data_IF_921592281483
#
_entry.id   IF_921592281483
#
_cell.length_a   1.000
_cell.length_b   1.000
_cell.length_c   1.000
_cell.angle_alpha   90.00
_cell.angle_beta   90.00
_cell.angle_gamma   90.00
#
_symmetry.space_group_name_H-M   'P 1'
#
loop_
_entity.id
_entity.type
_entity.pdbx_description
1 polymer ?
#
# COMPACT_ATOMS: atom_id res chain seq x y z
N UNK A 1 -7.28 27.64 -2.18
CA UNK A 1 -7.82 28.81 -1.07
C UNK A 1 -6.44 28.34 0.11
N UNK A 2 -5.42 29.39 0.45
CA UNK A 2 -4.84 29.23 1.84
C UNK A 2 -5.12 28.87 2.90
N UNK A 3 -4.92 27.62 3.51
CA UNK A 3 -5.38 27.40 4.93
C UNK A 3 -4.96 28.34 5.77
N UNK A 4 -5.87 28.66 6.75
CA UNK A 4 -5.35 29.11 7.87
C UNK A 4 -3.77 28.99 8.33
N UNK A 5 -3.47 27.78 8.74
CA UNK A 5 -1.94 27.61 9.13
C UNK A 5 -1.12 28.04 8.32
N UNK A 6 -1.49 28.41 6.72
CA UNK A 6 -0.28 29.10 5.47
C UNK A 6 0.03 30.10 6.03
N UNK A 7 -1.12 30.86 6.63
CA UNK A 7 -0.82 32.75 6.57
C UNK A 7 -0.28 32.80 8.01
N UNK A 8 -0.46 31.54 8.90
CA UNK A 8 0.24 32.13 10.14
C UNK A 8 1.49 31.63 10.15
N UNK A 9 1.97 30.70 9.17
CA UNK A 9 3.33 30.49 9.10
C UNK A 9 4.12 31.25 8.43
N UNK A 10 3.48 31.88 7.44
CA UNK A 10 3.85 33.64 6.63
C UNK A 10 4.54 34.32 7.76
N UNK A 11 3.40 35.09 8.43
CA UNK A 11 3.62 35.92 9.80
C UNK A 11 4.58 35.74 10.40
N UNK A 12 4.52 34.10 10.81
CA UNK A 12 5.93 34.08 12.12
C UNK A 12 7.12 34.18 11.10
N UNK A 13 6.91 33.47 10.03
CA UNK A 13 8.34 33.82 9.38
C UNK A 13 8.68 34.95 9.05
N UNK A 14 8.08 35.79 8.89
CA UNK A 14 7.66 37.51 8.69
C UNK A 14 8.45 38.61 10.06
N UNK A 15 8.01 37.75 11.25
CA UNK A 15 8.21 38.30 12.27
C UNK A 15 9.48 38.17 12.97
N UNK A 16 10.21 36.45 12.19
CA UNK A 16 11.55 36.22 12.71
C UNK A 16 12.67 36.75 11.75
N UNK A 17 12.46 36.77 10.46
CA UNK A 17 12.88 37.38 9.41
C UNK A 17 13.65 39.40 9.68
N UNK A 18 12.37 39.73 10.53
CA UNK A 18 12.35 41.33 11.32
C UNK A 18 13.31 41.46 12.76
N UNK A 19 13.37 40.17 12.88
CA UNK A 19 14.09 39.91 14.33
C UNK A 19 15.50 40.11 14.16
N UNK A 20 15.84 39.89 12.69
CA UNK A 20 17.17 39.55 12.43
C UNK A 20 18.13 40.83 11.97
N UNK A 21 18.60 42.04 13.15
CA UNK A 21 19.34 42.58 12.57
C UNK A 21 20.74 42.79 12.98
N UNK A 22 21.45 41.76 13.23
CA UNK A 22 22.36 41.35 13.68
C UNK A 22 23.10 40.37 12.86
N UNK A 23 24.96 40.72 12.31
CA UNK A 23 25.65 40.31 11.47
C UNK A 23 26.42 39.04 11.93
N UNK A 24 25.35 38.35 13.11
CA UNK A 24 26.62 37.33 14.25
C UNK A 24 25.88 35.93 13.82
N UNK A 25 27.39 35.37 13.63
CA UNK A 25 27.01 34.05 12.99
C UNK A 25 26.23 33.04 13.64
N UNK A 26 26.25 33.46 14.96
CA UNK A 26 25.30 32.61 16.02
C UNK A 26 23.47 32.77 15.70
N UNK A 27 23.39 33.83 15.45
CA UNK A 27 22.18 34.66 15.23
C UNK A 27 21.52 34.06 13.86
N UNK A 28 22.57 33.73 12.91
CA UNK A 28 22.19 33.03 11.60
C UNK A 28 21.49 31.61 11.59
N UNK A 29 22.57 31.16 12.81
CA UNK A 29 22.41 29.43 12.90
C UNK A 29 21.35 29.35 14.32
N UNK A 30 21.30 30.25 14.57
CA UNK A 30 19.54 29.76 15.01
C UNK A 30 18.42 29.92 14.68
N UNK A 31 18.49 31.40 13.81
CA UNK A 31 17.40 31.37 12.62
C UNK A 31 17.28 30.19 11.99
N UNK A 32 18.00 29.36 10.80
CA UNK A 32 17.92 27.97 10.16
C UNK A 32 17.93 27.35 11.08
N UNK A 33 18.28 27.03 12.25
CA UNK A 33 17.77 25.72 13.17
C UNK A 33 16.18 25.63 13.57
N UNK A 34 15.56 27.10 13.89
CA UNK A 34 14.06 27.27 14.30
C UNK A 34 13.52 27.44 12.84
N UNK A 35 13.83 27.76 11.47
CA UNK A 35 13.28 27.74 10.57
C UNK A 35 13.42 25.76 9.85
N UNK A 36 14.13 25.29 10.41
CA UNK A 36 13.99 24.03 10.15
C UNK A 36 13.23 22.86 10.49
N UNK A 37 12.80 23.67 11.83
CA UNK A 37 11.86 22.88 13.02
C UNK A 37 10.51 23.24 12.48
N UNK A 38 10.52 24.62 11.67
CA UNK A 38 9.33 24.84 11.29
C UNK A 38 8.61 24.05 9.95
N UNK A 39 9.55 23.72 9.07
CA UNK A 39 9.61 23.12 7.44
C UNK A 39 9.56 21.51 8.11
N UNK A 40 10.50 20.93 9.00
CA UNK A 40 9.98 19.90 8.61
C UNK A 40 8.91 19.28 10.13
N UNK A 41 8.16 18.06 9.38
CA UNK A 41 7.21 17.26 9.95
C UNK A 41 7.56 17.37 11.28
N UNK A 42 6.77 17.81 12.93
CA UNK A 42 7.04 16.79 14.30
C UNK A 42 7.28 15.13 14.05
N UNK A 43 8.04 14.74 14.66
CA UNK A 43 8.05 12.84 14.88
C UNK A 43 6.74 13.21 15.68
N UNK A 44 6.18 13.56 16.38
CA UNK A 44 4.79 12.89 16.40
C UNK A 44 3.85 13.08 15.33
N UNK A 45 3.94 14.44 14.00
CA UNK A 45 2.70 14.21 13.16
C UNK A 45 3.54 13.30 12.01
N UNK A 46 4.43 12.71 12.03
CA UNK A 46 5.19 11.50 11.33
C UNK A 46 4.63 10.39 11.57
N UNK A 47 4.51 10.08 13.23
CA UNK A 47 4.25 9.19 13.60
C UNK A 47 2.54 8.97 13.47
N UNK A 48 1.49 10.03 13.81
CA UNK A 48 0.14 10.04 13.35
C UNK A 48 0.08 10.22 11.83
N UNK A 49 0.77 10.68 11.24
CA UNK A 49 0.57 10.12 9.99
C UNK A 49 0.48 8.89 9.43
N UNK A 50 2.05 8.29 10.00
CA UNK A 50 1.97 6.47 9.48
C UNK A 50 0.98 6.14 9.99
N UNK A 51 0.54 5.99 11.25
CA UNK A 51 -0.61 5.49 11.63
C UNK A 51 -1.67 5.72 10.85
N UNK A 52 -2.13 6.87 10.32
CA UNK A 52 -3.21 6.85 8.96
C UNK A 52 -2.87 5.92 7.88
N UNK A 53 -1.70 6.09 7.25
CA UNK A 53 -1.27 5.50 6.18
C UNK A 53 -1.65 4.12 6.20
N UNK A 54 -0.88 2.89 7.52
CA UNK A 54 -0.95 1.78 7.92
C UNK A 54 -2.59 1.91 8.00
N UNK A 55 -3.45 2.31 8.49
CA UNK A 55 -4.94 2.16 8.39
C UNK A 55 -5.15 1.81 7.20
N UNK A 56 -4.89 3.06 6.76
CA UNK A 56 -5.40 2.65 5.19
C UNK A 56 -5.10 1.57 4.28
N UNK A 57 -3.96 1.51 4.67
CA UNK A 57 -3.38 -0.11 3.60
C UNK A 57 -4.04 -1.37 4.08
N UNK A 58 -4.48 -1.21 5.53
CA UNK A 58 -5.35 -2.33 6.48
C UNK A 58 -6.58 -2.59 5.86
N UNK A 59 -7.41 -1.18 5.69
CA UNK A 59 -8.93 -1.25 5.15
C UNK A 59 -8.65 -1.90 3.39
N UNK A 60 -7.68 -1.46 2.90
CA UNK A 60 -7.29 -2.06 1.49
C UNK A 60 -6.93 -3.15 1.39
N UNK A 61 -5.81 -4.02 2.34
CA UNK A 61 -6.08 -5.35 2.01
C UNK A 61 -7.14 -5.96 2.31
N UNK A 62 -8.12 -5.52 3.31
CA UNK A 62 -9.24 -6.24 4.16
C UNK A 62 -10.12 -6.21 2.86
N UNK A 63 -10.31 -5.24 2.27
CA UNK A 63 -10.95 -4.81 1.25
C UNK A 63 -10.69 -6.65 0.28
N UNK A 64 -9.72 -6.22 -0.56
CA UNK A 64 -8.87 -7.30 -1.40
C UNK A 64 -9.01 -8.66 -1.22
N UNK A 65 -8.63 -8.93 0.54
CA UNK A 65 -8.93 -10.35 1.05
C UNK A 65 -10.70 -11.01 1.33
N UNK A 66 -11.40 -9.94 1.29
CA UNK A 66 -12.96 -9.98 0.92
C UNK A 66 -13.24 -10.51 -0.34
N UNK A 67 -12.71 -9.30 -1.48
CA UNK A 67 -13.05 -9.44 -2.47
C UNK A 67 -12.43 -10.09 -3.68
N UNK A 68 -10.82 -10.81 -3.60
CA UNK A 68 -10.11 -11.05 -4.03
C UNK A 68 -11.13 -11.82 -5.81
N UNK A 69 -12.07 -12.62 -5.25
CA UNK A 69 -12.89 -13.29 -6.69
C UNK A 69 -13.26 -12.57 -7.42
N UNK A 70 -13.77 -11.24 -7.24
CA UNK A 70 -14.12 -10.41 -8.02
C UNK A 70 -13.29 -9.70 -8.80
N UNK A 71 -13.70 -8.85 -10.35
CA UNK A 71 -12.61 -8.00 -10.92
C UNK A 71 -12.86 -6.76 -9.94
N UNK A 72 -11.75 -6.83 -9.06
CA UNK A 72 -11.35 -5.25 -8.44
C UNK A 72 -10.31 -5.00 -9.12
N UNK A 73 -10.18 -3.49 -9.11
CA UNK A 73 -9.81 -2.55 -9.82
C UNK A 73 -8.61 -2.04 -8.67
N UNK A 74 -7.57 -0.88 -8.55
CA UNK A 74 -6.72 -0.06 -7.71
C UNK A 74 -7.90 1.00 -7.87
N UNK A 75 -8.78 1.80 -8.68
CA UNK A 75 -9.40 2.40 -8.48
C UNK A 75 -11.06 2.21 -7.65
N UNK A 76 -11.21 1.15 -7.84
CA UNK A 76 -12.75 0.12 -7.20
C UNK A 76 -12.46 0.33 -5.88
N UNK A 77 -10.88 0.18 -5.50
CA UNK A 77 -10.62 -0.56 -4.02
C UNK A 77 -10.61 1.22 -3.53
N UNK A 78 -9.60 2.25 -4.14
CA UNK A 78 -9.49 3.60 -3.86
C UNK A 78 -10.71 4.20 -3.63
N UNK A 79 -11.51 4.04 -4.40
CA UNK A 79 -13.26 4.88 -4.38
C UNK A 79 -14.14 4.14 -3.05
N UNK A 80 -13.53 2.70 -2.74
CA UNK A 80 -14.58 1.90 -1.47
C UNK A 80 -13.74 2.60 -0.35
N UNK A 81 -12.56 2.99 -0.64
CA UNK A 81 -11.84 3.60 0.75
C UNK A 81 -11.68 5.38 1.13
N UNK A 82 -12.35 5.87 0.21
CA UNK A 82 -12.40 7.12 0.07
C UNK A 82 -10.85 7.98 -0.33
N UNK A 83 -9.87 7.33 -1.04
CA UNK A 83 -8.51 7.81 -1.22
C UNK A 83 -8.17 7.82 -3.14
N UNK A 84 -7.39 8.40 -3.04
CA UNK A 84 -7.17 8.50 -4.79
C UNK A 84 -6.43 7.58 -5.21
N UNK A 85 -6.61 6.55 -6.56
CA UNK A 85 -6.03 5.93 -7.11
C UNK A 85 -3.87 5.73 -6.82
N UNK A 86 -3.71 7.09 -6.90
CA UNK A 86 -2.63 7.71 -7.00
C UNK A 86 -1.41 7.18 -5.82
N UNK A 87 -2.66 7.65 -5.03
CA UNK A 87 -2.17 8.11 -3.47
C UNK A 87 -1.96 6.42 -2.64
N UNK A 88 -3.06 6.03 -2.98
CA UNK A 88 -3.42 4.36 -2.58
C UNK A 88 -2.30 3.46 -3.32
N UNK A 89 -1.92 3.64 -4.87
CA UNK A 89 -0.70 3.07 -5.00
C UNK A 89 0.85 3.15 -5.05
N UNK A 90 1.05 4.45 -4.23
CA UNK A 90 2.04 5.18 -3.65
C UNK A 90 2.20 4.25 -2.45
N UNK A 91 1.04 4.28 -1.50
CA UNK A 91 1.17 3.28 -0.14
C UNK A 91 1.22 1.90 -0.14
N UNK A 92 1.09 1.26 -1.41
CA UNK A 92 1.12 0.20 -1.49
C UNK A 92 2.91 0.24 -1.68
N UNK A 93 3.54 0.77 -2.67
CA UNK A 93 4.63 0.48 -2.96
C UNK A 93 5.93 0.75 -1.59
N UNK A 94 5.32 1.62 -1.14
CA UNK A 94 5.95 2.49 0.60
C UNK A 94 5.86 1.06 1.53
N UNK A 95 4.75 0.53 2.05
CA UNK A 95 4.05 -0.30 3.10
C UNK A 95 4.19 -1.63 2.94
N UNK A 96 3.87 -2.18 1.61
CA UNK A 96 3.80 -3.32 1.12
C UNK A 96 5.41 -3.54 0.25
N UNK A 97 5.81 -2.39 -0.40
CA UNK A 97 7.39 -3.06 -1.04
C UNK A 97 6.40 -3.44 -2.79
N UNK A 98 5.52 -3.50 -2.85
CA UNK A 98 4.79 -4.23 -3.80
C UNK A 98 3.91 -3.46 -5.09
N UNK A 99 3.87 -3.68 -6.07
CA UNK A 99 2.78 -2.88 -6.49
C UNK A 99 0.78 -3.72 -6.24
N UNK A 100 0.36 -2.88 -6.17
CA UNK A 100 -1.63 -3.55 -6.62
C UNK A 100 -1.32 -4.83 -7.03
N UNK A 101 -1.68 -5.00 -8.25
CA UNK A 101 -1.90 -5.54 -9.27
C UNK A 101 -0.82 -6.88 -8.24
N UNK A 102 0.14 -6.74 -8.39
CA UNK A 102 1.21 -7.55 -7.75
C UNK A 102 0.47 -8.23 -6.55
N UNK A 103 0.50 -7.35 -5.52
CA UNK A 103 -0.54 -7.84 -4.16
C UNK A 103 -1.38 -8.82 -4.28
N UNK A 104 -2.46 -8.02 -5.34
CA UNK A 104 -3.71 -8.90 -5.81
C UNK A 104 -3.26 -10.56 -6.32
N UNK A 105 -2.10 -10.25 -7.33
CA UNK A 105 -2.18 -11.46 -8.33
C UNK A 105 -1.72 -12.51 -6.74
N UNK A 106 -0.71 -12.43 -5.73
CA UNK A 106 -0.52 -13.08 -4.77
C UNK A 106 -1.72 -13.67 -3.89
N UNK A 107 -2.22 -12.84 -3.24
CA UNK A 107 -3.61 -13.21 -2.54
C UNK A 107 -5.01 -14.25 -3.11
N UNK A 108 -4.49 -13.93 -4.51
CA UNK A 108 -5.61 -14.77 -5.66
C UNK A 108 -4.71 -16.48 -5.15
N UNK A 109 -3.03 -16.51 -5.43
CA UNK A 109 -2.40 -17.50 -5.91
C UNK A 109 -2.24 -18.04 -4.35
N UNK A 110 -2.59 -17.27 -3.19
CA UNK A 110 -2.57 -18.17 -1.86
C UNK A 110 -3.70 -18.64 -1.36
N UNK A 111 -4.85 -18.05 -2.12
CA UNK A 111 -5.99 -18.78 -1.80
C UNK A 111 -6.35 -19.61 -2.65
N UNK A 112 -5.88 -19.66 -4.04
CA UNK A 112 -5.52 -20.87 -4.78
C UNK A 112 -4.71 -22.03 -4.09
N UNK A 113 -3.80 -22.10 -3.26
CA UNK A 113 -2.83 -22.92 -2.88
C UNK A 113 -3.65 -23.79 -1.46
N UNK A 114 -4.72 -22.93 -0.78
CA UNK A 114 -5.38 -23.08 0.33
C UNK A 114 -6.48 -23.92 0.00
N UNK A 115 -7.52 -23.60 -1.48
CA UNK A 115 -8.62 -24.35 -1.52
C UNK A 115 -8.10 -25.82 -2.07
N UNK A 116 -7.15 -25.59 -3.00
CA UNK A 116 -6.58 -27.03 -3.45
C UNK A 116 -5.96 -28.05 -1.97
N UNK A 117 -5.52 -27.68 -0.83
CA UNK A 117 -5.16 -28.25 0.37
C UNK A 117 -6.57 -28.67 1.36
N UNK A 118 -7.68 -27.81 0.92
CA UNK A 118 -8.52 -28.35 1.42
C UNK A 118 -9.52 -29.42 0.73
N UNK A 119 -9.30 -29.14 -0.59
CA UNK A 119 -9.85 -29.98 -1.22
C UNK A 119 -9.15 -30.84 -2.60
N UNK A 120 -8.49 -31.39 -2.24
CA UNK A 120 -7.30 -32.02 -3.28
C UNK A 120 -7.86 -32.78 -4.39
N UNK A 121 -9.54 -32.97 -4.90
CA UNK A 121 -10.07 -33.44 -5.61
C UNK A 121 -10.73 -32.86 -6.64
N UNK A 122 -10.62 -31.48 -6.23
CA UNK A 122 -11.20 -30.44 -6.94
C UNK A 122 -10.02 -30.58 -9.00
N UNK A 123 -11.08 -29.82 -9.48
CA UNK A 123 -10.45 -29.74 -10.93
C UNK A 123 -9.70 -28.48 -10.84
N UNK A 124 -8.42 -27.96 -11.42
CA UNK A 124 -7.54 -26.94 -11.19
C UNK A 124 -8.82 -25.69 -12.26
N UNK A 125 -9.16 -26.09 -13.52
CA UNK A 125 -10.57 -24.81 -14.15
C UNK A 125 -11.39 -24.57 -12.69
N UNK A 126 -12.01 -25.47 -11.75
CA UNK A 126 -12.80 -24.83 -10.87
C UNK A 126 -12.13 -23.93 -9.98
N UNK A 127 -10.72 -24.02 -9.28
CA UNK A 127 -10.02 -23.90 -8.59
C UNK A 127 -9.86 -22.42 -9.62
N UNK A 128 -9.47 -22.02 -10.49
CA UNK A 128 -9.43 -20.87 -11.39
C UNK A 128 -10.30 -19.61 -11.38
N UNK A 129 -11.61 -20.46 -11.43
CA UNK A 129 -13.03 -19.71 -11.54
C UNK A 129 -13.14 -18.99 -10.24
N UNK A 130 -12.84 -19.88 -8.84
CA UNK A 130 -13.10 -19.57 -7.62
C UNK A 130 -12.21 -18.61 -7.90
N UNK A 131 -11.45 -18.42 -8.31
CA UNK A 131 -10.21 -17.09 -7.68
C UNK A 131 -10.04 -15.82 -8.62
N UNK A 132 -11.28 -16.20 -9.26
CA UNK A 132 -11.37 -14.73 -10.32
C UNK A 132 -10.37 -14.70 -11.19
N UNK A 133 -9.83 -15.74 -11.97
CA UNK A 133 -9.00 -15.85 -13.09
C UNK A 133 -9.92 -16.91 -13.84
N UNK A 134 -9.44 -16.25 -15.25
CA UNK A 134 -10.63 -16.78 -16.82
C UNK A 134 -9.67 -17.24 -17.46
N UNK A 135 -8.41 -17.63 -17.37
CA UNK A 135 -7.19 -18.26 -18.20
C UNK A 135 -6.78 -19.09 -17.36
N UNK A 136 -7.09 -20.83 -17.69
CA UNK A 136 -6.27 -21.60 -16.84
C UNK A 136 -4.96 -21.58 -17.16
N UNK A 137 -4.21 -21.35 -18.49
CA UNK A 137 -2.77 -20.93 -18.70
C UNK A 137 -2.30 -20.37 -18.35
N UNK A 138 -2.91 -19.01 -18.29
CA UNK A 138 -2.38 -17.83 -17.16
C UNK A 138 -2.15 -18.16 -16.12
N UNK A 139 -2.67 -19.06 -15.22
CA UNK A 139 -3.19 -18.99 -14.01
C UNK A 139 -2.20 -19.96 -13.80
N UNK A 140 -1.59 -21.07 -14.98
CA UNK A 140 -0.95 -22.10 -14.45
C UNK A 140 0.52 -21.46 -14.28
N UNK A 141 1.03 -20.66 -15.34
CA UNK A 141 2.05 -19.79 -15.54
C UNK A 141 2.92 -18.91 -14.42
N UNK A 142 1.31 -18.02 -13.56
CA UNK A 142 1.32 -17.14 -12.48
C UNK A 142 2.35 -17.97 -11.35
N UNK A 143 1.42 -18.93 -11.29
CA UNK A 143 1.56 -19.95 -9.92
C UNK A 143 2.67 -20.74 -9.75
N UNK A 144 3.35 -20.94 -11.11
CA UNK A 144 4.72 -21.58 -11.12
C UNK A 144 5.30 -20.35 -11.16
N UNK A 145 5.26 -19.54 -11.28
CA UNK A 145 6.25 -18.21 -11.16
C UNK A 145 6.61 -18.14 -9.58
N UNK A 146 5.37 -17.92 -9.17
CA UNK A 146 5.31 -18.26 -7.67
C UNK A 146 5.96 -18.87 -6.20
N UNK A 147 5.65 -20.32 -6.83
CA UNK A 147 5.86 -21.61 -5.99
C UNK A 147 6.70 -22.35 -6.47
N UNK A 148 6.77 -22.38 -7.88
CA UNK A 148 7.88 -23.28 -8.61
C UNK A 148 7.58 -24.18 -8.86
N UNK A 149 6.19 -24.61 -8.55
CA UNK A 149 5.69 -25.96 -9.11
C UNK A 149 4.46 -25.54 -10.44
N UNK A 150 3.99 -26.46 -10.83
CA UNK A 150 2.84 -26.39 -11.39
C UNK A 150 1.34 -26.59 -10.56
N UNK A 151 0.27 -26.05 -10.55
CA UNK A 151 -0.72 -26.39 -10.01
C UNK A 151 -1.04 -27.96 -9.61
N UNK A 152 -1.03 -28.31 -11.03
CA UNK A 152 -1.48 -30.21 -11.33
C UNK A 152 -0.13 -30.90 -10.45
N UNK A 153 1.17 -30.18 -9.71
CA UNK A 153 2.33 -30.69 -9.83
C UNK A 153 2.03 -30.79 -8.12
N UNK A 154 1.31 -29.41 -7.94
CA UNK A 154 1.44 -28.95 -6.30
C UNK A 154 0.07 -30.02 -5.77
N UNK A 155 -0.79 -30.34 -6.78
CA UNK A 155 -2.19 -31.23 -6.35
C UNK A 155 -1.64 -32.83 -5.97
N UNK A 156 -1.20 -33.09 -7.16
CA UNK A 156 -0.68 -34.50 -7.14
C UNK A 156 0.55 -34.78 -5.66
N UNK A 157 1.49 -33.44 -5.38
CA UNK A 157 1.88 -33.67 -4.14
C UNK A 157 1.03 -33.88 -2.70
N UNK A 158 -0.25 -32.94 -2.52
CA UNK A 158 -0.87 -33.26 -2.06
C UNK A 158 -1.99 -34.43 -1.78
N UNK A 159 -1.71 -35.21 -2.50
CA UNK A 159 -2.34 -36.72 -2.64
C UNK A 159 -1.95 -37.86 -1.80
N UNK A 160 -0.31 -37.18 -2.41
CA UNK A 160 0.85 -38.59 -2.16
C UNK A 160 1.06 -38.46 0.02
N UNK A 161 0.15 -37.28 0.61
CA UNK A 161 0.61 -37.45 1.60
C UNK A 161 -0.86 -38.06 2.46
#
# INVERSE_FOLDING_TARGET
FPTRRSSDLLNRAASALCACKSSDQDTIQAFYTSAASFLLPSEEEKADRNKSENGIVSQAEHYIHTNYAQPISLALVAEKIDVSPNYLSSLFHKELGESYSKYVTRVRMEHAKRIMKENPGLRIYEIVNQVGYVSVKHFSYVFKQLFGVTPGEYQQSLKAD
#
